data_IF_270878732274
#
_entry.id   IF_270878732274
#
_cell.length_a   1.000
_cell.length_b   1.000
_cell.length_c   1.000
_cell.angle_alpha   90.00
_cell.angle_beta   90.00
_cell.angle_gamma   90.00
#
_symmetry.space_group_name_H-M   'P 1'
#
loop_
_entity.id
_entity.type
_entity.pdbx_description
1 polymer ?
#
# COMPACT_ATOMS: atom_id res chain seq x y z
N UNK A 1 -18.00 -2.59 -25.81
CA UNK A 1 -17.25 -2.17 -26.19
C UNK A 1 -16.39 -1.29 -25.02
N UNK A 2 -17.61 -0.34 -24.49
CA UNK A 2 -16.71 0.66 -23.35
C UNK A 2 -17.29 -0.19 -22.81
N UNK A 3 -18.63 -0.90 -22.24
CA UNK A 3 -18.70 -1.31 -21.06
C UNK A 3 -17.45 -2.36 -20.67
N UNK A 4 -16.91 -3.37 -21.63
CA UNK A 4 -15.61 -4.17 -21.50
C UNK A 4 -14.18 -3.43 -20.94
N UNK A 5 -14.38 -2.12 -21.40
CA UNK A 5 -12.85 -1.66 -21.05
C UNK A 5 -13.05 -0.88 -19.89
N UNK A 6 -14.14 -0.44 -19.11
CA UNK A 6 -14.84 -0.33 -18.00
C UNK A 6 -14.82 -1.07 -16.97
N UNK A 7 -15.18 -2.36 -17.44
CA UNK A 7 -14.83 -3.45 -16.48
C UNK A 7 -13.48 -3.32 -15.91
N UNK A 8 -12.68 -3.70 -17.34
CA UNK A 8 -10.56 -4.08 -16.70
C UNK A 8 -10.47 -3.29 -15.84
N UNK A 9 -10.73 -1.65 -15.91
CA UNK A 9 -10.29 -0.67 -15.23
C UNK A 9 -10.90 -1.12 -13.83
N UNK A 10 -12.45 -1.61 -13.70
CA UNK A 10 -12.60 -1.65 -12.04
C UNK A 10 -12.00 -2.56 -11.76
N UNK A 11 -11.86 -3.80 -12.75
CA UNK A 11 -11.58 -5.17 -11.94
C UNK A 11 -9.48 -4.60 -10.97
N UNK A 12 -9.14 -3.70 -11.83
CA UNK A 12 -7.79 -3.41 -11.45
C UNK A 12 -7.75 -2.08 -10.11
N UNK A 13 -9.04 -1.47 -9.82
CA UNK A 13 -9.62 -0.56 -9.05
C UNK A 13 -9.47 -1.77 -7.80
N UNK A 14 -10.75 -2.45 -8.08
CA UNK A 14 -11.49 -3.45 -7.43
C UNK A 14 -9.77 -4.32 -6.52
N UNK A 15 -8.67 -4.40 -7.22
CA UNK A 15 -7.84 -5.42 -7.06
C UNK A 15 -6.85 -4.56 -5.47
N UNK A 16 -6.47 -3.14 -5.96
CA UNK A 16 -6.06 -1.96 -5.29
C UNK A 16 -6.81 -2.29 -3.76
N UNK A 17 -8.10 -1.41 -4.26
CA UNK A 17 -8.73 -1.29 -2.81
C UNK A 17 -9.24 -2.87 -1.99
N UNK A 18 -9.18 -3.25 -2.41
CA UNK A 18 -9.29 -5.27 -1.83
C UNK A 18 -7.69 -4.90 -0.88
N UNK A 19 -6.55 -5.18 -1.79
CA UNK A 19 -5.45 -4.51 -1.15
C UNK A 19 -5.43 -3.95 0.24
N UNK A 20 -5.62 -3.02 0.28
CA UNK A 20 -5.80 -1.75 1.12
C UNK A 20 -6.72 -1.61 2.46
N UNK A 21 -7.95 -2.63 1.85
CA UNK A 21 -8.76 -3.09 3.05
C UNK A 21 -8.12 -3.76 3.92
N UNK A 22 -7.24 -5.08 3.42
CA UNK A 22 -6.31 -5.81 4.17
C UNK A 22 -5.79 -5.73 4.26
N UNK A 23 -4.98 -4.88 4.14
CA UNK A 23 -3.72 -4.39 5.01
C UNK A 23 -4.41 -3.21 5.92
N UNK A 24 -5.59 -2.92 6.08
CA UNK A 24 -5.72 -2.31 6.96
C UNK A 24 -6.49 -3.09 8.49
N UNK A 25 -6.85 -4.24 7.53
CA UNK A 25 -7.36 -5.20 8.53
C UNK A 25 -6.69 -5.45 9.98
N UNK A 26 -5.29 -6.01 9.01
CA UNK A 26 -4.64 -6.36 9.42
C UNK A 26 -3.47 -5.89 10.36
N UNK A 27 -4.27 -4.15 10.50
CA UNK A 27 -3.27 -3.47 11.52
C UNK A 27 -2.39 -3.02 10.87
N UNK A 28 -2.17 -2.66 9.51
CA UNK A 28 -0.79 -2.08 8.67
C UNK A 28 -1.56 -1.08 7.89
N UNK A 29 -1.70 0.15 9.01
CA UNK A 29 -1.97 1.40 8.14
C UNK A 29 -1.21 1.99 7.40
N UNK A 30 0.00 1.99 7.54
CA UNK A 30 0.98 2.57 7.52
C UNK A 30 1.25 1.92 6.06
N UNK A 31 1.30 0.79 5.91
CA UNK A 31 1.53 -0.14 4.50
C UNK A 31 0.76 0.34 3.80
N UNK A 32 -0.75 0.47 4.09
CA UNK A 32 -1.85 0.77 3.47
C UNK A 32 -1.71 1.89 2.48
N UNK A 33 -1.12 3.27 3.03
CA UNK A 33 -0.98 4.27 3.11
C UNK A 33 0.08 4.58 1.86
N UNK A 34 1.44 4.09 2.23
CA UNK A 34 2.28 3.85 1.47
C UNK A 34 2.21 3.38 -0.20
N UNK A 35 1.26 1.88 0.26
CA UNK A 35 1.14 0.76 -0.97
C UNK A 35 -0.02 2.10 -1.99
N UNK A 36 -0.69 2.66 -1.72
CA UNK A 36 -1.23 3.36 -2.74
C UNK A 36 -0.69 4.31 -3.41
N UNK A 37 0.22 5.24 -2.21
CA UNK A 37 1.24 6.24 -2.88
C UNK A 37 2.35 5.51 -3.94
N UNK A 38 2.30 4.41 -3.84
CA UNK A 38 3.24 3.76 -4.56
C UNK A 38 2.60 3.88 -6.09
N UNK A 39 0.93 2.89 -5.94
CA UNK A 39 0.74 2.88 -6.91
C UNK A 39 0.38 3.96 -7.93
N UNK A 40 0.25 5.09 -6.89
CA UNK A 40 0.06 6.47 -8.06
C UNK A 40 1.50 6.91 -8.33
N UNK A 41 2.12 6.71 -7.95
CA UNK A 41 3.73 7.17 -8.17
C UNK A 41 4.70 6.29 -9.30
N UNK A 42 4.71 6.91 -10.74
CA UNK A 42 5.21 6.41 -11.49
C UNK A 42 6.62 6.14 -11.57
N UNK A 43 7.73 6.68 -10.43
CA UNK A 43 8.87 6.57 -10.24
C UNK A 43 9.06 4.73 -9.31
N UNK A 44 7.85 4.23 -8.76
CA UNK A 44 7.67 2.87 -8.36
C UNK A 44 7.69 2.09 -9.61
N UNK A 45 6.88 2.38 -10.34
CA UNK A 45 6.95 1.30 -11.49
C UNK A 45 7.92 0.57 -12.03
N UNK A 46 8.85 1.55 -11.75
CA UNK A 46 10.58 1.20 -12.22
C UNK A 46 11.16 0.45 -11.38
N UNK A 47 10.55 0.47 -10.11
CA UNK A 47 11.66 -0.10 -8.99
C UNK A 47 11.14 -1.58 -9.37
N UNK A 48 12.05 -2.45 -8.97
CA UNK A 48 11.36 -3.73 -8.68
C UNK A 48 10.32 -4.44 -7.39
N UNK A 49 10.30 -5.24 -7.49
CA UNK A 49 9.59 -5.08 -6.42
C UNK A 49 9.65 -5.59 -5.01
N UNK A 50 11.00 -6.46 -4.85
CA UNK A 50 11.15 -6.48 -3.24
C UNK A 50 11.90 -5.12 -3.17
N UNK A 51 12.56 -4.03 -3.73
CA UNK A 51 12.85 -2.87 -2.96
C UNK A 51 11.71 -2.62 -2.71
N UNK A 52 10.48 -2.20 -3.61
CA UNK A 52 9.29 -1.28 -2.94
C UNK A 52 8.67 -2.15 -1.86
N UNK A 53 8.41 -3.29 -1.82
CA UNK A 53 8.19 -4.25 -0.34
C UNK A 53 8.93 -3.65 0.97
N UNK A 54 9.74 -4.24 0.54
CA UNK A 54 11.12 -3.17 1.99
C UNK A 54 10.57 -2.39 1.93
N UNK A 55 10.52 -0.87 1.38
CA UNK A 55 9.74 0.48 2.02
C UNK A 55 8.64 0.19 3.03
N UNK A 56 7.61 -0.66 2.20
CA UNK A 56 6.44 -0.88 2.79
C UNK A 56 6.87 -1.34 4.20
N UNK A 57 7.27 -1.94 4.22
CA UNK A 57 8.03 -3.18 5.47
C UNK A 57 8.39 -2.08 6.51
N UNK A 58 9.14 -1.24 5.67
CA UNK A 58 10.33 -0.51 6.85
C UNK A 58 9.36 0.89 7.85
N UNK A 59 8.22 1.22 6.48
CA UNK A 59 7.48 2.29 7.28
C UNK A 59 6.65 2.03 7.90
N UNK A 60 6.01 0.76 8.34
CA UNK A 60 5.56 0.17 9.11
C UNK A 60 6.03 -0.23 10.17
N UNK A 61 6.90 -0.59 10.33
CA UNK A 61 7.95 -0.89 11.68
C UNK A 61 8.11 0.00 12.18
N UNK A 62 9.14 1.42 11.33
CA UNK A 62 9.25 2.36 12.05
C UNK A 62 8.37 3.32 12.65
N UNK A 63 6.67 3.17 12.02
CA UNK A 63 5.84 3.77 12.64
C UNK A 63 5.41 3.41 13.76
N UNK A 64 5.88 1.46 14.12
CA UNK A 64 5.18 1.07 15.29
C UNK A 64 6.22 0.91 16.21
N UNK A 65 7.91 1.73 16.03
CA UNK A 65 8.77 1.53 16.56
C UNK A 65 8.39 3.19 17.29
N UNK A 66 8.19 4.23 16.38
CA UNK A 66 7.83 5.03 17.11
C UNK A 66 6.72 5.47 17.93
N UNK A 67 6.03 4.72 17.65
CA UNK A 67 4.84 4.97 18.58
C UNK A 67 5.09 4.24 19.91
N UNK A 68 5.51 3.19 19.72
CA UNK A 68 6.14 2.35 21.22
C UNK A 68 7.02 3.13 21.81
N UNK A 69 7.69 4.12 21.35
CA UNK A 69 8.21 4.79 22.25
C UNK A 69 8.01 6.05 22.72
N UNK A 70 7.02 6.56 22.02
CA UNK A 70 5.65 8.00 22.67
C UNK A 70 5.08 7.06 23.85
N UNK A 71 4.34 5.99 23.65
CA UNK A 71 4.52 5.38 24.70
C UNK A 71 4.58 5.07 25.65
N UNK A 72 5.83 4.95 25.84
CA UNK A 72 6.70 5.15 26.90
C UNK A 72 7.42 5.90 27.85
N UNK A 73 7.14 7.07 27.04
CA UNK A 73 7.23 8.23 27.50
C UNK A 73 6.04 9.22 28.56
#
# INVERSE_FOLDING_TARGET
MIVIMAHSLEVKNTMEQSNIELLKLMKLPVMADEYESQSKNIRYQEMPFDERLSILLNKEYDSRILHTIQKNI
#
